data_IF_206332347611
#
_entry.id   IF_206332347611
#
_cell.length_a   1.000
_cell.length_b   1.000
_cell.length_c   1.000
_cell.angle_alpha   90.00
_cell.angle_beta   90.00
_cell.angle_gamma   90.00
#
_symmetry.space_group_name_H-M   'P 1'
#
loop_
_entity.id
_entity.type
_entity.pdbx_description
1 polymer ?
#
# COMPACT_ATOMS: atom_id res chain seq x y z
N UNK A 1 -27.40 -5.49 14.97
CA UNK A 1 -27.45 -5.37 14.25
C UNK A 1 -28.17 -6.57 13.16
N UNK A 2 -28.76 -5.95 12.17
CA UNK A 2 -29.73 -6.69 11.34
C UNK A 2 -29.15 -7.75 10.59
N UNK A 3 -29.53 -9.20 10.35
CA UNK A 3 -28.96 -10.29 9.26
C UNK A 3 -29.94 -9.93 8.25
N UNK A 4 -31.01 -9.11 8.09
CA UNK A 4 -31.61 -9.61 7.27
C UNK A 4 -31.06 -8.54 5.76
N UNK A 5 -31.61 -9.17 4.63
CA UNK A 5 -31.26 -9.10 3.47
C UNK A 5 -31.56 -7.67 3.28
N UNK A 6 -30.82 -6.23 2.49
CA UNK A 6 -31.17 -5.15 2.06
C UNK A 6 -32.60 -5.32 0.81
N UNK A 7 -33.69 -4.15 1.38
CA UNK A 7 -34.75 -4.42 0.48
C UNK A 7 -34.86 -2.82 0.34
N UNK A 8 -33.85 -2.10 -0.72
CA UNK A 8 -34.33 -0.75 -0.80
C UNK A 8 -35.38 -0.54 -1.81
N UNK A 9 -35.89 0.64 -1.59
CA UNK A 9 -36.85 1.24 -2.15
C UNK A 9 -36.75 2.49 -3.20
N UNK A 10 -35.44 2.89 -2.83
CA UNK A 10 -34.50 3.90 -3.78
C UNK A 10 -34.05 3.44 -4.76
N UNK A 11 -34.55 3.87 -6.07
CA UNK A 11 -33.78 3.30 -7.61
C UNK A 11 -32.37 3.64 -7.74
N UNK A 12 -31.65 3.05 -8.40
CA UNK A 12 -30.10 3.59 -8.28
C UNK A 12 -29.72 4.65 -9.05
N UNK A 13 -30.90 4.73 -10.13
CA UNK A 13 -30.87 6.50 -10.74
C UNK A 13 -31.23 7.27 -10.04
N UNK A 14 -32.24 7.27 -8.80
CA UNK A 14 -32.61 8.03 -7.97
C UNK A 14 -31.18 8.91 -6.58
N UNK A 15 -30.54 7.41 -6.79
CA UNK A 15 -29.00 7.80 -6.10
C UNK A 15 -27.95 8.40 -6.93
N UNK A 16 -27.97 8.22 -7.95
CA UNK A 16 -27.28 8.76 -9.55
C UNK A 16 -27.56 10.79 -9.72
N UNK A 17 -28.84 10.53 -9.01
CA UNK A 17 -29.24 11.99 -9.50
C UNK A 17 -29.08 13.06 -8.06
N UNK A 18 -28.92 12.67 -7.01
CA UNK A 18 -28.31 12.80 -5.80
C UNK A 18 -26.81 13.26 -5.62
N UNK A 19 -26.15 12.19 -6.08
CA UNK A 19 -24.78 12.46 -6.52
C UNK A 19 -24.40 13.44 -7.33
N UNK A 20 -24.71 13.56 -8.43
CA UNK A 20 -25.00 14.51 -9.47
C UNK A 20 -25.42 15.94 -8.64
N UNK A 21 -26.68 15.82 -8.16
CA UNK A 21 -27.27 17.21 -6.98
C UNK A 21 -25.96 18.21 -6.16
N UNK A 22 -25.52 16.72 -5.66
CA UNK A 22 -24.23 17.22 -4.87
C UNK A 22 -23.05 17.71 -5.34
N UNK A 23 -23.19 17.71 -6.83
CA UNK A 23 -21.64 17.94 -7.89
C UNK A 23 -20.36 17.06 -7.37
N UNK A 24 -20.87 15.99 -7.14
CA UNK A 24 -19.24 14.69 -6.74
C UNK A 24 -19.37 14.41 -8.45
N UNK A 25 -17.82 14.51 -8.63
CA UNK A 25 -17.09 14.52 -9.97
C UNK A 25 -17.51 12.92 -10.14
N UNK A 26 -17.62 12.99 -11.65
CA UNK A 26 -17.62 11.80 -12.46
C UNK A 26 -16.41 10.85 -12.06
N UNK A 27 -16.83 9.62 -12.07
CA UNK A 27 -15.70 8.71 -11.82
C UNK A 27 -15.92 8.18 -10.53
N UNK A 28 -17.37 8.30 -9.74
CA UNK A 28 -17.72 7.33 -8.51
C UNK A 28 -17.86 6.08 -8.62
N UNK A 29 -17.83 5.44 -7.68
CA UNK A 29 -18.11 3.98 -7.39
C UNK A 29 -19.28 3.96 -6.69
N UNK A 30 -20.23 3.05 -6.81
CA UNK A 30 -21.99 3.24 -6.12
C UNK A 30 -21.98 2.11 -5.52
N UNK A 31 -21.78 1.55 -3.79
CA UNK A 31 -21.77 0.41 -3.51
C UNK A 31 -23.26 0.59 -2.90
N UNK A 32 -24.07 -0.82 -3.00
CA UNK A 32 -25.38 -1.64 -2.60
C UNK A 32 -24.97 -1.92 -0.77
N UNK A 33 -26.29 -1.15 -0.43
CA UNK A 33 -26.46 -1.86 0.74
C UNK A 33 -27.03 -3.39 0.59
N UNK A 34 -26.13 -3.86 1.20
CA UNK A 34 -26.42 -5.86 1.90
C UNK A 34 -27.34 -6.31 2.73
N UNK A 35 -27.60 -4.84 3.77
CA UNK A 35 -28.37 -5.73 5.04
C UNK A 35 -29.28 -4.52 5.16
N UNK A 36 -30.61 -5.09 5.78
CA UNK A 36 -31.59 -3.84 6.12
C UNK A 36 -31.40 -2.62 6.76
N UNK A 37 -30.41 -2.65 7.65
CA UNK A 37 -29.62 -1.57 8.48
C UNK A 37 -28.97 -0.68 6.97
N UNK A 38 -28.26 -1.42 6.15
CA UNK A 38 -27.43 -0.77 4.78
C UNK A 38 -27.43 0.43 4.11
N UNK A 39 -26.61 1.39 3.90
CA UNK A 39 -26.62 2.76 3.41
C UNK A 39 -26.11 2.38 1.75
N UNK A 40 -27.08 3.20 0.58
CA UNK A 40 -25.68 3.59 -0.42
C UNK A 40 -24.80 4.13 -0.16
N UNK A 41 -23.70 3.63 -0.86
CA UNK A 41 -22.18 4.42 -0.32
C UNK A 41 -21.95 4.92 -1.77
N UNK A 42 -21.81 6.30 -2.29
CA UNK A 42 -21.21 6.52 -3.39
C UNK A 42 -19.78 7.50 -2.98
N UNK A 43 -18.85 7.01 -3.37
CA UNK A 43 -17.57 7.09 -3.52
C UNK A 43 -16.96 7.42 -4.27
N UNK A 44 -15.93 8.65 -4.38
CA UNK A 44 -14.94 9.08 -5.05
C UNK A 44 -13.42 9.50 -4.77
N UNK A 45 -12.37 8.45 -5.53
CA UNK A 45 -11.18 8.74 -5.16
C UNK A 45 -10.58 9.37 -6.55
N UNK A 46 -10.42 10.53 -6.46
CA UNK A 46 -10.33 11.57 -7.69
C UNK A 46 -8.88 11.62 -8.17
N UNK A 47 -8.08 11.70 -8.83
CA UNK A 47 -6.71 12.55 -9.20
C UNK A 47 -5.92 13.56 -8.54
N UNK A 48 -7.46 14.64 -7.99
CA UNK A 48 -7.00 15.73 -7.21
C UNK A 48 -7.67 15.69 -5.72
N UNK A 49 -6.75 14.87 -4.69
CA UNK A 49 -7.73 14.80 -3.91
C UNK A 49 -8.81 16.18 -3.09
N UNK A 50 -8.92 17.05 -3.62
CA UNK A 50 -10.08 17.79 -2.90
C UNK A 50 -10.98 17.95 -3.57
N UNK A 51 -11.10 16.92 -4.70
CA UNK A 51 -12.52 16.28 -5.26
C UNK A 51 -12.69 15.33 -4.54
N UNK A 52 -12.41 14.80 -3.48
CA UNK A 52 -12.49 12.91 -2.92
C UNK A 52 -13.86 13.68 -2.31
N UNK A 53 -14.96 12.66 -2.36
CA UNK A 53 -16.34 12.74 -1.97
C UNK A 53 -16.71 11.47 -1.27
N UNK A 54 -17.33 11.24 -0.47
CA UNK A 54 -18.14 10.22 0.17
C UNK A 54 -19.41 10.36 0.99
N UNK A 55 -20.48 9.97 0.01
CA UNK A 55 -21.92 10.18 0.14
C UNK A 55 -22.49 8.78 0.93
N UNK A 56 -23.17 8.86 2.12
CA UNK A 56 -24.22 7.91 2.22
C UNK A 56 -25.40 8.51 2.02
N UNK A 57 -25.88 7.46 1.79
CA UNK A 57 -27.51 7.78 1.31
C UNK A 57 -28.55 6.70 1.73
N UNK A 58 -29.37 6.77 2.77
CA UNK A 58 -30.69 6.36 3.15
C UNK A 58 -31.17 5.27 1.74
N UNK A 59 -31.07 3.83 2.29
CA UNK A 59 -32.03 2.89 1.16
C UNK A 59 -33.28 2.86 0.82
N UNK A 60 -34.05 3.96 1.97
CA UNK A 60 -35.88 3.85 2.30
C UNK A 60 -36.20 5.03 1.52
N UNK A 61 -35.24 5.54 2.38
CA UNK A 61 -35.92 7.56 2.10
C UNK A 61 -35.08 8.03 0.97
N UNK A 62 -33.73 7.77 0.79
CA UNK A 62 -33.03 8.64 -0.33
C UNK A 62 -32.40 9.69 0.29
N UNK A 63 -32.72 10.02 1.88
CA UNK A 63 -31.93 11.20 2.18
C UNK A 63 -30.27 11.05 2.39
N UNK A 64 -29.97 11.89 2.58
CA UNK A 64 -28.12 11.86 2.42
C UNK A 64 -27.81 11.99 4.06
N UNK A 65 -27.79 10.67 4.31
CA UNK A 65 -27.14 10.72 6.29
C UNK A 65 -25.94 11.26 6.32
N UNK A 66 -24.76 11.26 5.59
CA UNK A 66 -23.39 12.02 5.48
C UNK A 66 -22.99 12.12 4.18
N UNK A 67 -22.36 13.44 4.40
CA UNK A 67 -21.26 13.80 3.19
C UNK A 67 -20.17 14.44 3.33
N UNK A 68 -19.11 13.60 3.00
CA UNK A 68 -18.05 13.39 4.07
C UNK A 68 -17.28 14.06 2.69
N UNK A 69 -16.40 15.11 2.73
CA UNK A 69 -15.60 15.89 1.77
C UNK A 69 -13.92 16.18 2.41
N UNK A 70 -12.98 16.13 0.87
CA UNK A 70 -11.54 16.63 1.45
C UNK A 70 -11.76 17.60 2.63
N UNK A 71 -12.51 18.86 2.96
CA UNK A 71 -12.10 19.68 3.83
C UNK A 71 -12.43 19.01 5.19
N UNK A 72 -13.22 18.09 5.29
CA UNK A 72 -13.75 17.32 6.47
C UNK A 72 -12.49 16.30 7.11
N UNK A 73 -11.47 16.05 6.01
CA UNK A 73 -10.52 15.12 6.19
C UNK A 73 -9.10 15.74 7.60
N UNK A 74 -8.87 15.21 8.20
CA UNK A 74 -8.02 15.43 9.58
C UNK A 74 -6.73 15.89 8.67
N UNK A 75 -5.58 16.59 9.67
CA UNK A 75 -4.33 16.90 8.80
C UNK A 75 -3.79 15.57 8.71
N UNK A 76 -3.75 14.79 9.65
CA UNK A 76 -3.33 13.00 9.25
C UNK A 76 -3.75 12.95 7.67
N UNK A 77 -4.96 12.33 7.46
CA UNK A 77 -5.66 11.73 6.44
C UNK A 77 -5.22 12.73 5.61
N UNK A 78 -5.68 14.13 5.27
CA UNK A 78 -4.98 14.81 3.90
C UNK A 78 -3.66 14.56 3.93
N UNK A 79 -3.01 14.54 4.64
CA UNK A 79 -1.61 14.44 4.64
C UNK A 79 -1.30 12.74 4.22
N UNK A 80 -1.59 11.83 4.70
CA UNK A 80 -2.35 10.47 4.06
C UNK A 80 -2.43 10.26 2.52
N UNK A 81 -3.39 10.98 2.68
CA UNK A 81 -3.88 11.14 0.87
C UNK A 81 -3.39 12.06 -0.39
N UNK A 82 -2.63 12.83 0.24
CA UNK A 82 -2.04 13.50 -0.43
C UNK A 82 -0.51 12.47 -0.76
N UNK A 83 -0.10 11.84 0.01
CA UNK A 83 1.00 11.00 0.24
C UNK A 83 0.76 9.71 -0.76
N UNK A 84 -0.80 9.28 -1.09
CA UNK A 84 -0.81 7.90 -1.77
C UNK A 84 -1.39 8.34 -3.18
N UNK A 85 -1.73 9.75 -3.70
CA UNK A 85 -2.29 10.47 -4.55
C UNK A 85 -0.99 10.61 -5.35
N UNK A 86 0.11 11.38 -4.83
CA UNK A 86 1.84 11.42 -4.90
C UNK A 86 2.89 10.22 -4.83
N UNK A 87 2.36 8.82 -4.49
CA UNK A 87 3.13 7.57 -4.59
C UNK A 87 2.08 6.75 -5.98
N UNK A 88 0.98 6.88 -6.41
CA UNK A 88 0.22 6.72 -7.36
C UNK A 88 0.43 7.06 -8.64
N UNK A 89 1.20 8.46 -8.79
CA UNK A 89 1.50 9.34 -9.90
C UNK A 89 0.02 10.00 -10.01
N UNK A 90 -0.88 10.35 -9.63
CA UNK A 90 -2.48 10.36 -10.03
C UNK A 90 -2.17 12.32 -9.99
N UNK A 91 -1.66 12.37 -9.01
CA UNK A 91 -1.13 13.98 -8.67
C UNK A 91 0.15 14.43 -9.69
N UNK A 92 -0.93 15.69 -10.02
CA UNK A 92 0.07 16.65 -10.52
C UNK A 92 -0.05 15.82 -12.23
N UNK A 93 -0.59 15.22 -12.69
CA UNK A 93 -0.74 14.21 -13.77
C UNK A 93 0.47 13.88 -14.20
N UNK A 94 0.90 13.66 -15.50
CA UNK A 94 1.99 13.09 -16.45
C UNK A 94 3.50 13.39 -15.86
N UNK A 95 3.40 14.57 -15.26
CA UNK A 95 4.77 15.13 -14.45
C UNK A 95 5.00 14.14 -13.40
N UNK A 96 4.10 13.76 -12.37
CA UNK A 96 4.47 12.90 -11.35
C UNK A 96 4.57 11.27 -11.99
N UNK A 97 3.58 11.07 -12.84
CA UNK A 97 4.23 9.66 -13.37
C UNK A 97 5.06 9.28 -14.23
N UNK A 98 6.20 10.60 -14.34
CA UNK A 98 7.35 10.32 -15.06
C UNK A 98 8.25 10.50 -13.88
N UNK A 99 8.22 10.97 -12.91
CA UNK A 99 9.10 11.07 -12.03
C UNK A 99 8.91 9.94 -10.97
N UNK A 100 7.34 9.27 -10.63
CA UNK A 100 7.40 7.81 -10.07
C UNK A 100 8.14 6.78 -11.33
N UNK A 101 7.57 6.74 -12.66
CA UNK A 101 8.04 6.11 -13.29
C UNK A 101 9.91 5.59 -13.28
N UNK A 102 10.29 6.84 -13.02
CA UNK A 102 12.19 7.17 -13.02
C UNK A 102 12.34 6.44 -11.50
N UNK A 103 11.67 6.68 -10.29
CA UNK A 103 11.67 6.12 -9.49
C UNK A 103 11.36 4.37 -9.43
N UNK A 104 10.50 4.02 -9.93
CA UNK A 104 10.17 2.59 -10.16
C UNK A 104 11.44 1.45 -10.65
N UNK A 105 12.13 2.59 -11.82
CA UNK A 105 13.25 2.05 -12.84
C UNK A 105 14.98 2.22 -11.81
N UNK A 106 14.75 3.05 -10.76
CA UNK A 106 15.78 3.17 -10.43
C UNK A 106 15.85 1.82 -9.33
N UNK A 107 14.53 1.60 -8.69
CA UNK A 107 14.64 0.56 -7.98
C UNK A 107 14.28 -0.92 -7.95
N UNK A 108 13.77 -1.29 -9.63
CA UNK A 108 14.04 -2.62 -10.32
C UNK A 108 15.39 -2.22 -10.51
N UNK A 109 16.16 -1.60 -11.50
CA UNK A 109 17.56 -1.81 -11.80
C UNK A 109 18.33 -2.14 -10.39
N UNK A 110 18.37 -1.56 -9.43
CA UNK A 110 18.67 -1.78 -8.21
C UNK A 110 18.58 -2.82 -7.49
N UNK A 111 17.70 -3.80 -7.42
CA UNK A 111 17.00 -4.87 -7.48
C UNK A 111 17.86 -6.10 -8.30
N UNK A 112 17.87 -5.83 -9.64
CA UNK A 112 18.42 -6.33 -10.45
C UNK A 112 19.88 -6.74 -10.50
N UNK A 113 20.37 -5.43 -10.29
CA UNK A 113 21.99 -5.41 -9.99
C UNK A 113 22.45 -6.20 -8.82
N UNK A 114 21.37 -6.18 -7.40
CA UNK A 114 21.72 -7.01 -6.44
C UNK A 114 21.88 -8.51 -6.82
N UNK A 115 20.79 -8.65 -7.50
CA UNK A 115 20.52 -10.37 -8.14
C UNK A 115 21.76 -10.60 -8.99
N UNK A 116 22.42 -9.88 -10.01
CA UNK A 116 23.65 -10.03 -10.79
C UNK A 116 24.97 -10.24 -9.98
N UNK A 117 24.99 -9.11 -9.23
CA UNK A 117 26.05 -9.08 -8.41
C UNK A 117 25.97 -10.25 -7.25
N UNK A 118 25.24 -10.45 -6.88
CA UNK A 118 25.05 -12.33 -5.89
C UNK A 118 25.38 -13.05 -6.88
N UNK A 119 24.89 -13.41 -8.09
CA UNK A 119 24.79 -14.54 -9.01
C UNK A 119 26.31 -14.90 -9.29
N UNK A 120 27.10 -13.18 -9.85
CA UNK A 120 28.54 -13.79 -9.89
C UNK A 120 29.61 -13.79 -8.99
N UNK A 121 28.66 -13.56 -7.37
CA UNK A 121 29.72 -13.82 -6.45
C UNK A 121 29.50 -14.52 -5.28
N UNK A 122 28.41 -15.69 -5.91
CA UNK A 122 27.71 -16.87 -4.87
C UNK A 122 28.91 -18.06 -4.66
N UNK A 123 28.86 -18.64 -3.75
CA UNK A 123 30.07 -20.00 -3.65
C UNK A 123 29.41 -20.94 -4.99
N UNK A 124 30.63 -21.36 -5.00
CA UNK A 124 30.11 -23.01 -6.16
C UNK A 124 29.53 -23.91 -5.14
N UNK A 125 29.85 -24.25 -4.36
CA UNK A 125 29.30 -25.34 -3.39
C UNK A 125 27.57 -24.56 -2.87
N UNK A 126 27.05 -23.77 -3.09
CA UNK A 126 25.37 -23.75 -2.64
C UNK A 126 25.46 -21.98 -2.46
N UNK A 127 24.10 -22.01 -1.90
CA UNK A 127 23.57 -20.71 -2.00
C UNK A 127 23.89 -20.12 -0.48
N UNK A 128 24.99 -19.91 -0.37
CA UNK A 128 25.50 -18.81 0.46
C UNK A 128 25.71 -17.38 0.25
N UNK A 129 25.63 -16.36 1.18
CA UNK A 129 25.69 -15.26 1.20
C UNK A 129 27.57 -15.05 1.04
N UNK A 130 27.50 -14.16 -0.41
CA UNK A 130 29.11 -14.32 -0.52
C UNK A 130 30.17 -13.49 0.38
N UNK A 131 30.96 -14.32 0.36
CA UNK A 131 32.16 -13.88 1.83
C UNK A 131 32.80 -12.52 1.57
N UNK A 132 32.26 -11.83 2.16
CA UNK A 132 32.77 -10.05 2.28
C UNK A 132 34.50 -10.08 1.70
N UNK A 133 34.78 -9.39 1.02
CA UNK A 133 36.47 -9.41 0.81
C UNK A 133 37.46 -8.46 1.83
N UNK A 134 36.61 -8.06 2.49
CA UNK A 134 37.35 -6.51 3.77
C UNK A 134 36.65 -6.54 4.41
N UNK A 135 36.87 -6.69 5.86
CA UNK A 135 36.59 -6.18 7.20
C UNK A 135 35.97 -4.60 7.08
N UNK A 136 35.09 -4.16 6.52
CA UNK A 136 34.22 -2.97 6.38
C UNK A 136 34.04 -2.55 7.80
N UNK A 137 33.80 -1.58 8.67
CA UNK A 137 33.20 -1.29 10.18
C UNK A 137 31.88 -1.25 9.62
N UNK A 138 31.00 -1.85 10.49
CA UNK A 138 29.52 -1.91 10.18
C UNK A 138 28.92 -0.69 10.55
N UNK A 139 28.37 -0.52 9.44
CA UNK A 139 27.38 0.85 9.36
C UNK A 139 26.39 1.23 10.40
N UNK A 140 26.81 1.62 11.88
CA UNK A 140 26.02 1.59 12.49
C UNK A 140 24.62 1.96 12.80
N UNK A 141 25.01 3.78 11.43
CA UNK A 141 23.73 4.13 11.06
C UNK A 141 22.53 3.61 10.60
N UNK A 142 23.03 2.30 9.40
CA UNK A 142 21.75 1.55 8.64
C UNK A 142 21.41 0.89 9.98
N UNK A 143 22.14 0.28 10.90
CA UNK A 143 21.81 -0.63 11.67
C UNK A 143 20.78 -0.21 12.49
N UNK A 144 21.03 1.54 13.20
CA UNK A 144 19.80 1.80 14.13
C UNK A 144 18.78 2.44 13.02
N UNK A 145 18.74 2.66 12.21
CA UNK A 145 17.67 2.95 11.33
C UNK A 145 16.81 1.60 10.73
N UNK A 146 17.36 0.70 10.32
CA UNK A 146 16.73 -0.59 10.17
C UNK A 146 16.06 -1.28 11.53
N UNK A 147 16.53 -1.39 13.14
CA UNK A 147 15.97 -1.26 14.39
C UNK A 147 14.64 -0.57 14.12
N UNK A 148 15.01 1.02 14.29
CA UNK A 148 13.98 1.70 14.21
C UNK A 148 12.51 1.37 12.92
N UNK A 149 12.89 1.15 12.18
CA UNK A 149 11.75 0.32 11.14
C UNK A 149 11.38 -0.53 11.46
N UNK A 150 12.25 -1.44 11.64
CA UNK A 150 11.42 -2.73 12.14
C UNK A 150 10.73 -2.64 13.66
N UNK A 151 10.90 -1.81 14.70
CA UNK A 151 10.21 -1.34 15.75
C UNK A 151 8.54 -0.77 15.44
N UNK A 152 8.82 0.31 14.43
CA UNK A 152 7.52 1.20 13.71
C UNK A 152 6.70 0.39 12.73
N UNK A 153 7.58 -0.34 12.10
CA UNK A 153 6.51 -1.59 10.96
C UNK A 153 6.97 -3.06 11.36
N UNK A 154 5.98 -3.70 12.82
CA UNK A 154 6.60 -4.68 13.25
C UNK A 154 6.63 -6.06 12.11
N UNK A 155 5.40 -6.19 10.99
CA UNK A 155 5.71 -6.71 10.19
C UNK A 155 6.81 -7.21 9.39
N UNK A 156 7.71 -5.87 8.91
CA UNK A 156 8.97 -5.80 8.50
C UNK A 156 10.04 -6.31 9.38
N UNK A 157 10.21 -6.19 10.81
CA UNK A 157 10.79 -6.52 11.69
C UNK A 157 10.97 -7.91 11.86
N UNK A 158 9.79 -8.37 12.05
CA UNK A 158 9.23 -10.24 12.23
C UNK A 158 10.19 -10.73 10.68
N UNK A 159 9.96 -10.24 9.73
CA UNK A 159 9.93 -11.26 8.47
C UNK A 159 11.71 -11.02 8.76
N UNK A 160 11.99 -9.71 8.86
CA UNK A 160 13.44 -10.08 9.08
C UNK A 160 13.90 -11.10 9.81
N UNK A 161 13.62 -11.12 10.78
CA UNK A 161 13.87 -12.12 12.08
C UNK A 161 13.91 -13.68 11.50
N UNK A 162 12.72 -13.93 10.93
CA UNK A 162 12.54 -15.06 10.06
C UNK A 162 13.24 -15.42 8.83
N UNK A 163 13.62 -14.61 8.60
CA UNK A 163 14.63 -14.74 7.70
C UNK A 163 16.32 -14.98 7.83
N UNK A 164 16.60 -14.46 9.04
CA UNK A 164 18.10 -14.35 10.10
C UNK A 164 17.99 -15.85 10.43
N UNK A 165 16.69 -16.39 11.16
CA UNK A 165 16.80 -17.64 11.97
C UNK A 165 16.50 -18.28 10.40
N UNK A 166 16.02 -18.54 9.66
CA UNK A 166 16.44 -19.71 8.32
C UNK A 166 17.48 -19.19 7.71
N UNK A 167 18.12 -18.51 7.43
CA UNK A 167 19.60 -18.31 7.33
C UNK A 167 20.76 -19.39 8.36
N UNK A 168 20.56 -19.04 9.34
CA UNK A 168 20.99 -19.84 10.30
C UNK A 168 21.11 -20.95 10.23
N UNK A 169 19.90 -21.80 10.40
CA UNK A 169 19.34 -22.98 9.81
C UNK A 169 19.45 -23.69 9.07
N UNK A 170 19.14 -22.97 8.24
CA UNK A 170 19.44 -23.87 6.19
C UNK A 170 20.82 -23.65 5.86
N UNK A 171 21.31 -22.71 5.71
CA UNK A 171 22.68 -22.02 5.39
C UNK A 171 24.55 -22.28 5.67
N UNK A 172 23.86 -22.37 7.28
CA UNK A 172 25.23 -22.85 7.70
C UNK A 172 25.23 -24.14 7.79
N UNK A 173 23.90 -24.98 7.90
CA UNK A 173 24.46 -26.26 7.30
C UNK A 173 24.73 -27.11 5.90
N UNK A 174 24.67 -25.82 4.73
CA UNK A 174 25.05 -26.39 3.50
C UNK A 174 26.53 -25.97 3.57
N UNK A 175 26.94 -24.94 4.08
CA UNK A 175 28.41 -24.33 4.33
C UNK A 175 29.17 -25.05 5.37
N UNK A 176 28.86 -26.38 6.43
CA UNK A 176 29.50 -27.19 6.73
C UNK A 176 29.59 -28.26 5.62
N UNK A 177 28.83 -29.17 5.18
CA UNK A 177 29.45 -30.06 4.24
C UNK A 177 30.38 -30.05 3.61
N UNK A 178 30.01 -28.83 3.18
CA UNK A 178 31.61 -28.58 1.70
C UNK A 178 32.69 -28.29 2.07
N UNK A 179 32.36 -28.57 3.68
CA UNK A 179 34.35 -27.91 4.12
C UNK A 179 34.72 -29.58 4.74
N UNK A 180 33.76 -30.55 4.50
CA UNK A 180 34.71 -32.37 4.88
C UNK A 180 34.19 -33.04 3.66
N UNK A 181 34.80 -32.45 2.69
CA UNK A 181 34.65 -33.37 0.98
C UNK A 181 35.87 -32.32 0.34
#
# INVERSE_FOLDING_TARGET
>A
MSSAPAAPTVSLQRVVDIARAREIVPGYSITQPKTADGVFTVSVFADDPRDDATLHIDQYTGKVLADVRYVDYSAVSKATELGVMLHEGKFFGWINQLLILLVCLMVLLSSVSGLVIWWKRRPRSGLGVPPLRHDLPRWKTATVVMIALGVIFPLVGISMLIVWVLDRIVLSRFAKTAATA
#
